data_IF_051833928581
#
_entry.id   IF_051833928581
#
_cell.length_a   1.000
_cell.length_b   1.000
_cell.length_c   1.000
_cell.angle_alpha   90.00
_cell.angle_beta   90.00
_cell.angle_gamma   90.00
#
_symmetry.space_group_name_H-M   'P 1'
#
loop_
_entity.id
_entity.type
_entity.pdbx_description
1 polymer ?
#
# COMPACT_ATOMS: atom_id res chain seq x y z
N UNK A 1 31.02 10.40 6.12
CA UNK A 1 29.93 9.92 5.59
C UNK A 1 29.89 11.37 4.84
N UNK A 2 29.46 10.45 2.98
CA UNK A 2 28.84 11.20 2.11
C UNK A 2 27.89 11.74 2.03
N UNK A 3 26.88 12.52 1.85
CA UNK A 3 26.39 12.78 1.41
C UNK A 3 25.38 12.32 0.33
N UNK A 4 24.28 11.84 0.41
CA UNK A 4 23.54 11.32 -0.27
C UNK A 4 23.41 11.57 -1.71
N UNK A 5 23.83 10.91 -2.95
CA UNK A 5 24.07 11.63 -4.38
C UNK A 5 22.87 12.03 -5.25
N UNK A 6 22.34 13.13 -4.96
CA UNK A 6 21.68 13.82 -5.28
C UNK A 6 21.04 13.14 -7.13
N UNK A 7 21.26 11.62 -7.45
CA UNK A 7 21.32 11.47 -8.43
C UNK A 7 20.21 10.25 -8.95
N UNK A 8 19.70 9.98 -7.45
CA UNK A 8 18.40 8.74 -7.42
C UNK A 8 17.08 9.78 -7.58
N UNK A 9 16.27 9.24 -8.91
CA UNK A 9 15.06 9.92 -9.25
C UNK A 9 13.84 8.71 -9.76
N UNK A 10 12.54 8.80 -8.87
CA UNK A 10 11.56 7.62 -9.77
C UNK A 10 11.39 8.22 -11.05
N UNK A 11 11.44 7.28 -12.00
CA UNK A 11 11.21 7.15 -13.15
C UNK A 11 9.53 7.02 -12.83
N UNK A 12 8.71 8.07 -13.50
CA UNK A 12 7.29 7.87 -13.67
C UNK A 12 6.75 7.44 -14.71
N UNK A 13 5.74 6.40 -15.42
CA UNK A 13 5.83 6.26 -16.83
C UNK A 13 4.06 6.79 -16.25
N UNK A 14 3.31 7.49 -17.35
CA UNK A 14 2.00 8.38 -17.49
C UNK A 14 1.51 8.42 -18.82
N UNK A 15 0.25 8.58 -18.89
CA UNK A 15 -0.44 8.43 -20.35
C UNK A 15 -1.84 9.13 -19.66
N UNK A 16 -1.91 10.02 -20.29
CA UNK A 16 -3.45 10.72 -19.15
C UNK A 16 -4.82 10.45 -20.04
N UNK A 17 -4.71 9.18 -20.72
CA UNK A 17 -5.94 8.23 -21.28
C UNK A 17 -6.44 8.07 -19.74
N UNK A 18 -5.15 7.53 -18.96
CA UNK A 18 -5.87 6.82 -17.40
C UNK A 18 -6.85 7.81 -16.76
N UNK A 19 -6.91 8.94 -17.27
CA UNK A 19 -8.26 9.61 -16.55
C UNK A 19 -9.37 9.77 -17.26
N UNK A 20 -9.81 9.28 -18.17
CA UNK A 20 -10.71 9.08 -19.19
C UNK A 20 -11.51 8.00 -18.73
N UNK A 21 -11.35 7.48 -17.58
CA UNK A 21 -11.49 6.32 -17.42
C UNK A 21 -13.33 6.68 -16.29
N UNK A 22 -14.57 6.66 -16.89
CA UNK A 22 -15.77 6.83 -16.34
C UNK A 22 -16.23 5.89 -15.35
N UNK A 23 -16.58 5.88 -14.04
CA UNK A 23 -16.62 4.74 -13.38
C UNK A 23 -18.23 5.05 -13.09
N UNK A 24 -18.53 6.10 -13.38
CA UNK A 24 -20.39 7.02 -12.93
C UNK A 24 -20.33 7.29 -11.54
N UNK A 25 -21.76 7.33 -11.32
CA UNK A 25 -21.85 8.07 -9.77
C UNK A 25 -22.98 6.61 -9.38
N UNK A 26 -22.95 6.13 -7.86
CA UNK A 26 -23.99 5.85 -7.44
C UNK A 26 -23.92 5.73 -6.23
N UNK A 27 -24.46 4.39 -5.46
CA UNK A 27 -24.13 4.18 -3.70
C UNK A 27 -22.53 3.85 -4.09
N UNK A 28 -21.37 4.32 -2.86
CA UNK A 28 -19.98 4.02 -3.20
C UNK A 28 -19.79 2.55 -4.55
N UNK A 29 -18.94 1.78 -3.94
CA UNK A 29 -18.15 0.70 -5.40
C UNK A 29 -19.99 0.11 -6.11
N UNK A 30 -20.71 0.09 -5.82
CA UNK A 30 -22.05 -0.48 -6.41
C UNK A 30 -22.52 0.34 -7.66
N UNK A 31 -21.88 2.03 -7.88
CA UNK A 31 -22.46 2.53 -9.40
C UNK A 31 -23.89 2.67 -9.53
N UNK A 32 -24.63 2.05 -8.62
CA UNK A 32 -26.41 2.26 -8.50
C UNK A 32 -26.80 3.09 -8.35
N UNK A 33 -27.43 3.96 -8.86
CA UNK A 33 -29.08 4.86 -8.37
C UNK A 33 -30.08 3.72 -8.06
N UNK A 34 -30.37 4.09 -6.29
CA UNK A 34 -31.69 3.20 -6.07
C UNK A 34 -32.66 4.20 -6.14
N UNK A 35 -32.38 5.37 -6.80
CA UNK A 35 -33.96 6.05 -7.23
C UNK A 35 -34.64 6.74 -5.83
N UNK A 36 -34.30 6.41 -4.25
CA UNK A 36 -34.50 7.46 -3.81
C UNK A 36 -33.57 8.43 -2.79
N UNK A 37 -31.95 8.25 -3.48
CA UNK A 37 -31.34 9.20 -3.30
C UNK A 37 -30.71 10.64 -3.90
N UNK A 38 -31.13 11.36 -3.34
CA UNK A 38 -30.81 12.69 -4.08
C UNK A 38 -29.30 13.10 -4.33
N UNK A 39 -28.55 12.68 -3.35
CA UNK A 39 -27.15 12.88 -4.12
C UNK A 39 -26.32 11.57 -4.32
N UNK A 40 -25.49 11.11 -5.33
CA UNK A 40 -24.92 9.94 -5.02
C UNK A 40 -23.37 10.30 -5.33
N UNK A 41 -22.49 9.92 -5.11
CA UNK A 41 -21.45 9.73 -4.63
C UNK A 41 -20.32 9.26 -6.13
N UNK A 42 -19.44 9.48 -6.43
CA UNK A 42 -18.56 9.30 -7.68
C UNK A 42 -17.74 7.80 -7.17
N UNK A 43 -18.01 6.77 -8.16
CA UNK A 43 -17.46 5.90 -7.65
C UNK A 43 -16.13 5.92 -7.10
N UNK A 44 -15.52 5.17 -6.23
CA UNK A 44 -14.37 4.78 -5.45
C UNK A 44 -13.02 5.23 -6.31
N UNK A 45 -13.49 4.35 -7.28
CA UNK A 45 -12.21 4.10 -8.73
C UNK A 45 -12.06 5.63 -9.71
N UNK A 46 -12.84 6.57 -9.28
CA UNK A 46 -12.85 7.61 -10.50
C UNK A 46 -11.55 8.26 -9.90
N UNK A 47 -11.76 8.98 -11.10
CA UNK A 47 -10.54 10.27 -11.62
C UNK A 47 -10.11 10.77 -11.21
N UNK A 48 -10.95 11.26 -10.17
CA UNK A 48 -9.89 12.52 -9.27
C UNK A 48 -9.21 12.24 -8.06
N UNK A 49 -9.06 10.90 -7.59
CA UNK A 49 -8.36 10.51 -6.56
C UNK A 49 -7.10 10.16 -7.49
N UNK A 50 -6.52 9.49 -8.83
CA UNK A 50 -5.38 10.37 -10.07
C UNK A 50 -5.23 11.02 -9.91
N UNK A 51 -5.89 12.07 -10.14
CA UNK A 51 -5.86 13.72 -10.31
C UNK A 51 -4.85 14.10 -9.37
N UNK A 52 -4.91 14.11 -7.95
CA UNK A 52 -4.42 14.32 -6.91
C UNK A 52 -3.11 13.60 -6.97
N UNK A 53 -3.31 12.06 -6.52
CA UNK A 53 -1.87 11.56 -6.87
C UNK A 53 -0.90 11.92 -8.16
N UNK A 54 -1.14 12.02 -9.26
CA UNK A 54 -0.38 12.99 -10.53
C UNK A 54 -0.18 14.29 -10.05
N UNK A 55 -1.23 14.79 -9.66
CA UNK A 55 -0.44 16.54 -9.06
C UNK A 55 0.32 16.68 -7.65
N UNK A 56 0.45 15.68 -7.09
CA UNK A 56 1.71 15.36 -5.99
C UNK A 56 2.86 15.06 -6.65
N UNK A 57 2.67 14.52 -7.04
CA UNK A 57 3.86 13.87 -7.96
C UNK A 57 4.58 15.08 -8.60
N UNK A 58 3.76 15.61 -9.28
CA UNK A 58 4.08 16.79 -10.12
C UNK A 58 4.28 18.06 -9.88
N UNK A 59 3.74 18.52 -8.34
CA UNK A 59 4.16 19.87 -7.89
C UNK A 59 4.37 19.79 -6.58
N UNK A 60 3.85 18.48 -5.84
CA UNK A 60 4.21 18.28 -4.32
C UNK A 60 5.74 18.76 -3.54
N UNK A 61 6.30 18.35 -3.27
CA UNK A 61 7.40 18.53 -2.40
C UNK A 61 8.24 17.33 -2.69
N UNK A 62 7.87 16.21 -3.68
CA UNK A 62 8.79 15.23 -3.94
C UNK A 62 9.10 15.24 -5.60
N UNK A 63 8.27 16.54 -6.39
CA UNK A 63 8.29 16.71 -7.69
C UNK A 63 9.62 17.05 -8.17
N UNK A 64 10.83 17.06 -7.02
CA UNK A 64 12.36 17.60 -7.96
C UNK A 64 13.47 15.54 -7.90
N UNK A 65 12.29 14.96 -7.34
CA UNK A 65 13.27 13.90 -7.60
C UNK A 65 12.29 12.83 -8.42
N UNK A 66 11.27 13.35 -8.98
CA UNK A 66 10.01 12.78 -10.04
C UNK A 66 10.97 13.09 -11.21
N UNK A 67 10.85 12.20 -12.48
CA UNK A 67 11.27 12.16 -13.89
C UNK A 67 9.81 11.70 -14.67
N UNK A 68 9.36 12.21 -15.60
CA UNK A 68 8.01 12.11 -16.00
C UNK A 68 8.33 11.18 -17.60
N UNK A 69 8.18 9.96 -18.01
CA UNK A 69 8.11 9.46 -19.39
C UNK A 69 6.58 9.07 -19.78
N UNK A 70 6.53 8.83 -21.04
CA UNK A 70 5.43 8.66 -21.56
C UNK A 70 5.01 7.59 -21.23
N UNK A 71 4.41 7.01 -21.16
CA UNK A 71 3.56 5.27 -21.14
C UNK A 71 2.56 5.47 -22.68
N UNK A 72 2.62 4.16 -23.18
CA UNK A 72 1.90 3.71 -24.29
C UNK A 72 0.95 2.61 -23.84
N UNK A 73 -0.18 2.39 -24.61
CA UNK A 73 -1.04 1.26 -24.71
C UNK A 73 -0.18 -0.26 -24.72
N UNK A 74 -0.81 -1.04 -24.19
CA UNK A 74 0.16 -2.71 -24.39
C UNK A 74 -0.45 -3.06 -25.34
N UNK A 75 0.26 -3.62 -25.90
CA UNK A 75 -0.21 -4.40 -27.08
C UNK A 75 -1.12 -5.51 -27.07
N UNK A 76 -1.75 -6.27 -27.92
CA UNK A 76 -2.53 -7.60 -27.49
C UNK A 76 -1.77 -8.97 -27.39
N UNK A 77 -0.21 -8.72 -28.19
CA UNK A 77 0.73 -9.73 -27.48
C UNK A 77 1.27 -9.41 -26.30
N UNK A 78 1.32 -7.90 -25.62
CA UNK A 78 2.11 -7.92 -24.15
C UNK A 78 1.06 -8.39 -23.58
N UNK A 79 0.12 -8.01 -23.49
CA UNK A 79 -1.35 -8.46 -22.95
C UNK A 79 -1.54 -9.98 -22.90
N UNK A 80 -1.16 -10.63 -23.98
CA UNK A 80 -1.06 -12.39 -23.98
C UNK A 80 -0.14 -13.03 -23.02
N UNK A 81 1.11 -11.95 -23.41
CA UNK A 81 2.24 -12.46 -22.38
C UNK A 81 2.16 -12.68 -20.95
N UNK A 82 1.39 -12.20 -20.16
CA UNK A 82 1.26 -12.47 -19.06
C UNK A 82 1.62 -13.50 -18.31
N UNK A 83 1.94 -14.73 -19.05
CA UNK A 83 2.70 -16.14 -18.28
C UNK A 83 4.21 -16.50 -18.96
N UNK A 84 4.53 -15.62 -20.21
CA UNK A 84 6.03 -16.13 -20.27
C UNK A 84 7.01 -14.65 -19.87
N UNK A 85 8.26 -15.50 -19.28
CA UNK A 85 9.03 -14.67 -18.65
C UNK A 85 10.54 -14.55 -19.94
N UNK A 86 9.78 -12.89 -20.57
CA UNK A 86 11.19 -12.92 -20.88
C UNK A 86 12.08 -11.36 -20.90
N UNK A 87 11.50 -11.42 -19.17
CA UNK A 87 12.20 -9.79 -18.54
C UNK A 87 13.63 -10.15 -18.18
N UNK A 88 13.87 -11.19 -18.81
CA UNK A 88 15.85 -11.43 -18.32
C UNK A 88 15.70 -11.72 -17.02
N UNK A 89 14.72 -11.57 -15.96
CA UNK A 89 14.91 -11.90 -14.32
C UNK A 89 14.43 -13.25 -14.36
N UNK A 90 15.61 -14.01 -13.51
CA UNK A 90 15.00 -15.68 -13.38
C UNK A 90 13.93 -15.68 -12.21
N UNK A 91 13.99 -14.59 -11.24
CA UNK A 91 13.33 -14.72 -10.26
C UNK A 91 12.76 -13.63 -9.39
N UNK A 92 10.78 -12.75 -9.85
CA UNK A 92 10.72 -11.85 -9.44
C UNK A 92 9.86 -11.79 -8.53
N UNK A 93 9.80 -11.19 -7.50
CA UNK A 93 8.86 -10.86 -5.98
C UNK A 93 7.79 -9.61 -6.69
N UNK A 94 6.80 -10.21 -6.48
CA UNK A 94 5.90 -8.97 -6.46
C UNK A 94 5.55 -8.96 -4.78
N UNK A 95 5.31 -8.00 -4.50
CA UNK A 95 5.27 -7.44 -2.83
C UNK A 95 3.66 -6.42 -2.84
N UNK A 96 2.39 -7.19 -2.84
CA UNK A 96 1.45 -6.19 -2.69
C UNK A 96 0.84 -5.75 -1.26
N UNK A 97 0.74 -4.23 -1.16
CA UNK A 97 0.01 -3.82 -0.10
C UNK A 97 -0.79 -3.21 -0.04
N UNK A 98 -1.80 -3.48 -1.30
CA UNK A 98 -3.01 -2.84 -1.69
C UNK A 98 -3.83 -3.88 0.01
N UNK A 99 -4.55 -3.16 0.16
CA UNK A 99 -5.41 -3.64 1.60
C UNK A 99 -6.53 -4.70 1.12
N UNK A 100 -6.86 -5.22 -0.99
CA UNK A 100 -7.46 -6.61 -1.26
C UNK A 100 -6.26 -7.35 -1.20
N UNK A 101 -6.72 -8.34 -1.28
CA UNK A 101 -5.56 -9.64 -1.71
C UNK A 101 -5.78 -9.16 -3.32
N UNK A 102 -4.62 -9.54 -3.86
CA UNK A 102 -4.07 -9.80 -5.19
C UNK A 102 -4.45 -10.96 -6.09
N UNK A 103 -5.52 -11.60 -5.96
CA UNK A 103 -5.91 -12.81 -5.99
C UNK A 103 -5.81 -12.52 -7.59
N UNK A 104 -5.66 -11.98 -8.34
CA UNK A 104 -5.27 -11.98 -10.14
C UNK A 104 -3.69 -12.05 -10.42
N UNK A 105 -2.90 -11.45 -9.25
CA UNK A 105 -1.41 -12.17 -9.20
C UNK A 105 -1.33 -13.01 -9.15
N UNK A 106 -1.58 -13.87 -7.56
CA UNK A 106 -1.79 -14.96 -7.09
C UNK A 106 -1.87 -15.95 -8.10
N UNK A 107 -3.13 -15.88 -8.61
CA UNK A 107 -3.56 -17.36 -10.08
C UNK A 107 -2.64 -17.28 -10.68
N UNK A 108 -2.11 -15.66 -11.27
CA UNK A 108 -1.45 -16.17 -12.53
C UNK A 108 -0.23 -16.46 -12.63
N UNK A 109 0.04 -17.07 -11.45
CA UNK A 109 1.47 -17.23 -10.73
C UNK A 109 1.56 -18.31 -9.94
N UNK A 110 0.29 -19.04 -9.30
CA UNK A 110 0.10 -20.02 -8.34
C UNK A 110 1.01 -21.44 -8.94
N UNK A 111 1.24 -21.59 -9.78
CA UNK A 111 2.19 -22.73 -10.29
C UNK A 111 3.62 -22.59 -10.52
N UNK A 112 4.10 -21.75 -10.61
CA UNK A 112 5.43 -21.08 -10.91
C UNK A 112 6.27 -20.88 -9.79
N UNK A 113 7.78 -21.11 -9.73
CA UNK A 113 8.84 -21.16 -8.69
C UNK A 113 9.71 -19.85 -8.73
N UNK A 114 9.15 -19.09 -10.27
CA UNK A 114 9.70 -17.93 -10.62
C UNK A 114 9.31 -16.58 -10.22
N UNK A 115 8.59 -16.61 -9.68
CA UNK A 115 7.64 -15.30 -8.87
C UNK A 115 7.11 -15.73 -7.54
N UNK A 116 8.09 -15.12 -7.00
CA UNK A 116 7.02 -14.69 -5.57
C UNK A 116 6.17 -13.82 -5.13
N UNK A 117 4.89 -14.07 -5.45
CA UNK A 117 3.34 -13.19 -4.65
C UNK A 117 3.73 -13.25 -3.12
N UNK A 118 3.46 -12.27 -2.63
CA UNK A 118 3.55 -11.91 -1.26
C UNK A 118 2.02 -10.73 -1.07
N UNK A 119 1.23 -11.15 -0.26
CA UNK A 119 -0.23 -9.86 -0.55
C UNK A 119 -0.20 -9.76 0.95
N UNK A 120 0.15 -8.37 1.38
CA UNK A 120 -0.40 -7.61 2.83
C UNK A 120 -1.47 -7.13 2.70
N UNK A 121 -3.25 -8.25 3.32
CA UNK A 121 -4.03 -7.55 2.61
C UNK A 121 -5.19 -7.54 3.97
N UNK A 122 -6.67 -6.77 4.20
CA UNK A 122 -7.41 -7.16 4.70
C UNK A 122 -7.60 -8.23 5.02
N UNK A 123 -8.46 -9.30 6.16
CA UNK A 123 -8.95 -10.40 6.17
C UNK A 123 -10.84 -10.27 5.66
N UNK A 124 -10.79 -10.27 4.17
CA UNK A 124 -11.81 -9.80 4.08
C UNK A 124 -13.06 -11.31 3.03
N UNK A 125 -11.97 -12.06 2.76
CA UNK A 125 -12.52 -13.80 2.47
C UNK A 125 -12.58 -13.52 1.19
N UNK A 126 -13.56 -14.02 0.20
CA UNK A 126 -13.59 -14.19 -0.96
C UNK A 126 -14.84 -13.51 -1.91
N UNK A 127 -14.33 -12.53 -2.82
CA UNK A 127 -15.86 -12.03 -3.60
C UNK A 127 -16.67 -12.59 -4.06
N UNK A 128 -16.98 -13.17 -4.22
CA UNK A 128 -17.82 -14.70 -4.66
C UNK A 128 -17.44 -15.57 -5.92
N UNK A 129 -18.14 -15.59 -6.91
CA UNK A 129 -18.10 -16.50 -7.81
C UNK A 129 -16.83 -16.35 -8.70
N UNK A 130 -16.90 -15.23 -9.03
CA UNK A 130 -15.66 -15.09 -10.18
C UNK A 130 -14.32 -14.35 -9.24
N UNK A 131 -14.49 -14.43 -8.21
CA UNK A 131 -13.39 -14.00 -7.40
C UNK A 131 -13.12 -14.92 -5.99
N UNK A 132 -12.87 -16.65 -6.60
CA UNK A 132 -13.22 -17.43 -5.52
C UNK A 132 -12.29 -17.69 -4.44
N UNK A 133 -10.95 -17.26 -4.34
CA UNK A 133 -9.79 -17.45 -4.11
C UNK A 133 -10.18 -16.02 -2.46
N UNK A 134 -9.67 -17.18 -1.04
CA UNK A 134 -10.08 -16.35 0.27
C UNK A 134 -8.83 -15.99 0.83
N UNK A 135 -7.90 -15.60 0.19
CA UNK A 135 -6.41 -15.04 0.71
C UNK A 135 -6.18 -15.35 1.87
N UNK A 136 -6.18 -16.60 2.28
CA UNK A 136 -6.02 -17.15 3.51
C UNK A 136 -4.84 -17.62 3.38
N UNK A 137 -4.12 -18.33 4.57
CA UNK A 137 -2.62 -18.39 4.63
C UNK A 137 -2.10 -19.64 4.10
N UNK A 138 -3.00 -20.46 3.76
CA UNK A 138 -2.71 -21.79 3.37
C UNK A 138 -3.32 -22.29 1.67
N UNK A 139 -3.25 -20.74 1.29
CA UNK A 139 -3.26 -20.76 -0.10
C UNK A 139 -2.19 -20.27 -0.52
N UNK A 140 -1.08 -21.44 -0.73
CA UNK A 140 0.18 -21.36 -0.64
C UNK A 140 0.84 -21.87 -2.13
N UNK A 141 -0.02 -22.15 -3.52
CA UNK A 141 0.23 -22.22 -4.92
C UNK A 141 0.29 -23.93 -4.91
N UNK A 142 0.47 -24.39 -6.26
CA UNK A 142 0.58 -25.65 -6.34
C UNK A 142 1.46 -26.05 -7.00
N UNK A 143 1.97 -27.34 -7.62
CA UNK A 143 2.57 -27.83 -8.14
C UNK A 143 4.29 -27.33 -7.68
N UNK A 144 4.76 -26.67 -8.82
CA UNK A 144 6.22 -26.19 -8.58
C UNK A 144 6.09 -24.72 -7.85
N UNK A 145 4.84 -24.25 -7.98
CA UNK A 145 4.85 -22.94 -7.30
C UNK A 145 4.00 -23.38 -6.09
N UNK A 146 4.42 -24.48 -5.49
CA UNK A 146 4.46 -24.42 -3.85
C UNK A 146 5.08 -24.03 -3.32
N UNK A 147 4.68 -23.05 -2.05
CA UNK A 147 5.89 -22.10 -1.23
C UNK A 147 5.84 -20.69 -1.91
N UNK A 148 5.32 -20.38 -2.93
CA UNK A 148 5.72 -19.19 -3.98
C UNK A 148 4.74 -18.40 -3.70
N UNK A 149 3.74 -18.42 -2.96
CA UNK A 149 2.18 -17.71 -2.69
C UNK A 149 2.53 -17.72 -1.23
N UNK A 150 2.59 -16.05 -0.93
CA UNK A 150 2.62 -16.14 0.55
C UNK A 150 1.63 -15.05 0.98
N UNK A 151 0.12 -15.46 1.71
CA UNK A 151 -0.68 -14.47 1.92
C UNK A 151 -0.53 -13.86 3.35
N UNK A 152 -0.79 -12.91 3.85
CA UNK A 152 -0.48 -12.38 5.10
C UNK A 152 -2.02 -11.71 5.14
N UNK A 153 -2.88 -12.12 5.75
CA UNK A 153 -4.43 -11.44 6.12
C UNK A 153 -4.18 -11.33 7.39
N UNK A 154 -3.97 -9.43 7.59
CA UNK A 154 -4.18 -8.84 8.64
C UNK A 154 -5.35 -8.97 9.08
N UNK A 155 -5.31 -8.69 10.37
CA UNK A 155 -6.84 -7.97 11.07
C UNK A 155 -7.25 -7.11 10.99
N UNK A 156 -8.53 -6.65 11.11
CA UNK A 156 -9.07 -4.78 10.57
C UNK A 156 -8.76 -4.12 11.84
N UNK A 157 -7.90 -3.17 11.43
CA UNK A 157 -7.32 -1.85 12.34
C UNK A 157 -5.71 -2.50 12.34
N UNK A 158 -5.30 -3.08 11.85
CA UNK A 158 -3.79 -2.95 11.77
C UNK A 158 -3.34 -1.45 11.29
N UNK A 159 -2.46 -1.37 12.21
CA UNK A 159 -1.84 0.10 11.98
C UNK A 159 -0.39 0.01 11.43
N UNK A 160 0.25 0.84 11.66
CA UNK A 160 1.77 0.97 10.97
C UNK A 160 2.69 -0.43 12.01
N UNK A 161 2.66 -0.36 13.04
CA UNK A 161 3.24 -1.31 13.83
C UNK A 161 2.74 -2.54 13.20
N UNK A 162 1.90 -2.62 12.95
CA UNK A 162 1.14 -4.13 12.49
C UNK A 162 1.73 -4.37 10.90
N UNK A 163 1.65 -3.28 10.39
CA UNK A 163 2.64 -3.79 8.96
C UNK A 163 3.82 -3.72 9.16
N UNK A 164 4.30 -3.24 9.93
CA UNK A 164 5.60 -2.89 10.06
C UNK A 164 6.08 -4.56 10.48
N UNK A 165 5.64 -5.51 11.59
CA UNK A 165 5.92 -6.17 11.83
C UNK A 165 5.46 -7.51 11.37
N UNK A 166 4.23 -7.49 10.04
CA UNK A 166 4.27 -8.04 9.65
C UNK A 166 5.65 -8.61 8.10
N UNK A 167 5.89 -7.13 8.00
CA UNK A 167 6.87 -7.25 6.95
C UNK A 167 8.45 -7.54 7.62
N UNK A 168 8.74 -7.36 8.79
CA UNK A 168 9.78 -7.99 9.57
C UNK A 168 9.86 -9.15 9.77
N UNK A 169 8.63 -9.95 10.31
CA UNK A 169 8.45 -11.51 10.61
C UNK A 169 8.56 -12.28 9.51
N UNK A 170 7.65 -12.02 8.58
CA UNK A 170 7.08 -12.72 7.40
C UNK A 170 7.91 -12.36 6.01
N UNK A 171 7.58 -11.01 5.95
CA UNK A 171 7.70 -10.51 4.23
C UNK A 171 9.66 -10.71 3.73
N UNK A 172 10.29 -10.05 5.04
CA UNK A 172 11.83 -9.76 5.11
C UNK A 172 12.47 -11.14 4.80
N UNK A 173 11.97 -12.08 6.01
CA UNK A 173 12.45 -13.54 5.84
C UNK A 173 12.18 -14.02 4.76
N UNK A 174 11.16 -14.02 3.78
CA UNK A 174 10.84 -15.07 2.25
C UNK A 174 11.51 -14.37 1.46
N UNK A 175 11.35 -13.23 1.66
CA UNK A 175 12.27 -12.82 0.44
C UNK A 175 13.65 -13.09 0.31
N UNK A 176 15.02 -12.21 1.67
CA UNK A 176 15.89 -13.36 1.86
C UNK A 176 16.10 -14.63 1.60
N UNK A 177 15.47 -15.38 1.67
CA UNK A 177 15.33 -17.17 1.07
C UNK A 177 15.33 -16.95 -0.09
N UNK A 178 14.07 -16.16 -0.68
CA UNK A 178 13.48 -16.09 -2.34
C UNK A 178 14.84 -15.63 -3.45
N UNK A 179 15.16 -14.73 -2.35
CA UNK A 179 16.70 -13.82 -3.24
C UNK A 179 16.55 -13.06 -4.73
N UNK A 180 15.00 -12.79 -4.80
CA UNK A 180 14.80 -11.86 -5.98
C UNK A 180 16.01 -11.33 -6.91
N UNK A 181 15.64 -11.18 -8.55
CA UNK A 181 16.56 -10.68 -9.34
C UNK A 181 15.91 -8.93 -9.62
N UNK A 182 14.77 -8.83 -9.22
CA UNK A 182 14.03 -8.18 -9.85
C UNK A 182 12.59 -7.93 -8.26
N UNK A 183 12.22 -6.88 -7.68
CA UNK A 183 10.81 -6.39 -7.26
C UNK A 183 9.88 -6.07 -8.30
N UNK A 184 8.62 -6.53 -7.94
CA UNK A 184 7.48 -5.47 -8.33
C UNK A 184 6.88 -4.90 -6.98
N UNK A 185 7.03 -3.79 -6.24
CA UNK A 185 5.80 -3.03 -5.56
C UNK A 185 4.67 -2.65 -5.74
N UNK A 186 3.57 -3.05 -5.64
CA UNK A 186 2.18 -2.61 -5.96
C UNK A 186 1.72 -1.87 -4.72
N UNK A 187 1.59 -0.53 -5.32
CA UNK A 187 1.00 0.16 -3.94
C UNK A 187 -1.01 0.44 -4.18
N UNK A 188 -1.83 -0.20 -3.54
CA UNK A 188 -2.75 0.64 -2.85
C UNK A 188 -2.33 1.00 -1.47
N UNK A 189 -3.16 2.44 -1.47
CA UNK A 189 -3.49 3.17 -0.51
C UNK A 189 -4.78 2.82 0.39
N UNK A 190 -4.99 2.21 -0.04
CA UNK A 190 -6.19 1.61 0.87
C UNK A 190 -6.47 0.88 1.70
N UNK A 191 -5.37 0.26 2.61
CA UNK A 191 -4.75 0.34 4.02
C UNK A 191 -5.00 1.21 4.50
N UNK A 192 -4.98 2.75 4.27
CA UNK A 192 -4.87 3.72 4.96
C UNK A 192 -6.12 3.93 5.62
N UNK A 193 -5.58 4.51 6.84
CA UNK A 193 -7.14 4.87 8.36
C UNK A 193 -8.13 5.55 7.75
N UNK A 194 -8.28 6.18 6.89
CA UNK A 194 -8.81 6.92 6.38
C UNK A 194 -9.65 6.86 4.72
N UNK A 195 -9.04 5.55 4.39
CA UNK A 195 -9.36 4.74 3.56
C UNK A 195 -11.50 4.46 3.73
N UNK A 196 -12.11 4.71 2.66
CA UNK A 196 -13.94 4.09 2.68
C UNK A 196 -13.90 2.58 2.66
N UNK A 197 -12.67 1.61 1.78
CA UNK A 197 -13.20 0.84 1.68
C UNK A 197 -12.32 -0.70 1.94
N UNK A 198 -11.13 0.54 2.87
CA UNK A 198 -10.08 -0.36 3.53
C UNK A 198 -10.59 -0.48 5.08
N UNK A 199 -9.99 -1.67 6.03
CA UNK A 199 -10.24 -1.89 7.08
C UNK A 199 -9.10 -1.96 8.27
N UNK A 200 -7.90 -0.77 7.89
CA UNK A 200 -6.97 -0.78 8.28
C UNK A 200 -6.40 0.54 8.76
N UNK A 201 -5.64 0.72 9.75
CA UNK A 201 -5.19 2.17 10.24
C UNK A 201 -3.81 2.78 10.10
N UNK A 202 -3.47 2.00 8.45
CA UNK A 202 -2.09 2.96 7.89
C UNK A 202 -2.06 4.25 7.84
N UNK A 203 -0.93 5.17 8.47
CA UNK A 203 -0.80 6.91 8.29
C UNK A 203 0.36 6.58 7.35
N UNK A 204 0.66 8.05 6.80
CA UNK A 204 1.93 8.46 6.06
C UNK A 204 3.38 7.88 6.51
N UNK A 205 3.10 7.42 8.04
CA UNK A 205 4.69 7.14 8.26
C UNK A 205 4.88 5.61 8.39
N UNK A 206 3.59 5.03 8.50
CA UNK A 206 3.66 3.28 8.07
C UNK A 206 4.35 3.31 6.69
N UNK A 207 3.27 3.60 5.60
CA UNK A 207 3.71 3.88 3.90
C UNK A 207 5.30 3.84 3.69
N UNK A 208 5.76 4.96 4.96
CA UNK A 208 7.45 5.61 4.29
C UNK A 208 7.86 4.77 4.80
N UNK A 209 7.31 4.15 6.13
CA UNK A 209 8.70 3.01 6.45
C UNK A 209 8.91 1.17 5.58
N UNK A 210 7.33 1.50 5.14
CA UNK A 210 7.09 -0.10 4.35
C UNK A 210 8.31 0.23 2.92
N UNK A 211 8.10 1.82 2.54
CA UNK A 211 8.94 2.03 1.26
C UNK A 211 10.38 2.02 1.53
N UNK A 212 10.68 2.27 2.95
CA UNK A 212 12.03 1.96 3.27
C UNK A 212 12.81 0.67 3.19
N UNK A 213 11.89 -0.03 3.96
CA UNK A 213 12.17 -1.69 4.10
C UNK A 213 12.20 -2.02 2.75
N UNK A 214 11.29 -1.75 1.41
CA UNK A 214 11.43 -2.69 0.38
C UNK A 214 12.74 -1.73 -0.60
N UNK A 215 13.15 -0.77 -0.36
CA UNK A 215 14.46 -0.12 -0.70
C UNK A 215 15.71 -0.71 -0.62
N UNK A 216 15.64 -1.25 1.13
CA UNK A 216 16.86 -2.41 1.34
C UNK A 216 16.74 -3.39 0.99
N UNK A 217 15.54 -4.16 0.86
CA UNK A 217 15.57 -5.33 0.01
C UNK A 217 16.04 -5.24 -1.70
N UNK A 218 15.77 -4.43 -2.42
CA UNK A 218 15.91 -4.42 -3.87
C UNK A 218 17.47 -4.06 -3.58
N UNK A 219 17.76 -2.73 -2.80
CA UNK A 219 19.59 -2.83 -2.83
C UNK A 219 20.22 -4.31 -2.47
N UNK A 220 19.77 -4.94 -1.65
CA UNK A 220 20.56 -6.13 -0.96
C UNK A 220 20.03 -7.26 -1.76
N UNK A 221 19.16 -7.27 -2.71
CA UNK A 221 18.75 -8.56 -3.60
C UNK A 221 18.85 -8.31 -5.12
N UNK A 222 18.44 -7.10 -5.33
CA UNK A 222 18.13 -6.62 -6.90
C UNK A 222 18.57 -5.74 -7.78
N UNK A 223 19.76 -5.74 -6.86
CA UNK A 223 20.58 -4.43 -7.55
C UNK A 223 19.85 -3.07 -7.99
N UNK A 224 19.10 -2.99 -7.16
CA UNK A 224 18.30 -1.55 -6.81
C UNK A 224 17.28 -2.21 -7.83
N UNK A 225 16.94 -2.98 -8.63
CA UNK A 225 16.10 -3.14 -9.69
C UNK A 225 14.47 -3.03 -8.96
N UNK A 226 13.73 -2.07 -8.93
CA UNK A 226 12.11 -2.04 -8.41
C UNK A 226 11.58 -1.41 -9.16
N UNK A 227 10.17 -2.29 -9.55
CA UNK A 227 9.42 -1.69 -10.54
C UNK A 227 7.98 -1.33 -9.37
N UNK A 228 7.33 -0.26 -9.35
CA UNK A 228 5.97 0.57 -7.95
C UNK A 228 4.91 0.56 -9.62
N UNK A 229 4.01 -0.10 -8.66
CA UNK A 229 2.71 -0.04 -9.69
C UNK A 229 1.53 0.33 -8.93
N UNK A 230 0.68 1.15 -9.47
CA UNK A 230 -0.27 1.70 -8.78
C UNK A 230 -1.74 1.17 -8.40
N UNK A 231 -2.05 0.25 -7.43
CA UNK A 231 -3.53 -0.26 -7.74
C UNK A 231 -4.47 0.63 -6.97
N UNK A 232 -4.83 0.29 -5.82
CA UNK A 232 -6.14 0.48 -5.17
C UNK A 232 -5.81 1.80 -4.01
N UNK A 233 -7.10 2.42 -3.48
CA UNK A 233 -6.79 3.94 -2.29
C UNK A 233 -8.34 4.82 -2.95
N UNK A 234 -8.85 4.88 -2.28
CA UNK A 234 -9.80 5.67 -2.51
C UNK A 234 -10.32 6.30 -1.85
N UNK A 235 -9.93 7.57 -0.93
CA UNK A 235 -9.55 8.33 -0.07
C UNK A 235 -9.08 9.28 -1.22
N UNK A 236 -10.03 10.19 -1.90
CA UNK A 236 -9.41 11.09 -3.03
C UNK A 236 -8.29 12.25 -2.60
N UNK A 237 -8.37 12.57 -1.28
CA UNK A 237 -7.12 13.47 -1.18
C UNK A 237 -6.07 12.85 -0.51
N UNK A 238 -6.19 12.25 0.50
CA UNK A 238 -5.74 11.26 1.44
C UNK A 238 -4.44 9.92 0.95
N UNK A 239 -4.86 9.40 -0.23
CA UNK A 239 -4.29 8.61 -1.09
C UNK A 239 -3.01 9.15 -1.75
N UNK A 240 -3.46 10.40 -2.07
CA UNK A 240 -1.83 11.14 -3.15
C UNK A 240 -0.49 11.35 -1.68
N UNK A 241 -1.33 11.87 -0.49
CA UNK A 241 -0.34 11.83 0.42
C UNK A 241 0.30 10.26 0.92
N UNK A 242 -0.64 9.39 1.14
CA UNK A 242 0.38 7.73 1.45
C UNK A 242 0.98 7.68 0.09
N UNK A 243 1.14 7.94 -1.09
CA UNK A 243 1.67 7.78 -2.30
C UNK A 243 3.06 8.09 -1.80
N UNK A 244 2.79 10.10 -1.94
CA UNK A 244 3.81 10.59 -2.08
C UNK A 244 5.14 9.99 -0.45
N UNK A 245 4.44 9.63 0.65
CA UNK A 245 5.05 9.03 1.74
C UNK A 245 5.75 7.68 1.62
N UNK A 246 5.58 6.71 1.05
CA UNK A 246 5.80 5.64 0.43
C UNK A 246 6.94 5.84 -0.58
N UNK A 247 7.04 6.45 -1.73
CA UNK A 247 7.63 7.02 -2.35
C UNK A 247 8.82 7.83 -1.57
N UNK A 248 9.12 8.54 -0.76
CA UNK A 248 9.60 9.26 0.46
C UNK A 248 10.65 8.16 0.79
N UNK A 249 10.07 7.08 1.10
CA UNK A 249 10.35 5.83 2.06
C UNK A 249 11.36 4.87 0.82
N UNK A 250 10.65 4.87 -0.49
CA UNK A 250 11.56 3.89 -1.32
C UNK A 250 13.09 4.79 -1.98
N UNK A 251 13.03 6.26 -1.86
CA UNK A 251 13.93 7.12 -2.41
C UNK A 251 14.93 7.37 -1.62
N UNK A 252 14.63 6.23 -0.09
CA UNK A 252 15.36 6.42 1.60
C UNK A 252 15.66 7.85 1.84
N UNK A 253 14.80 8.86 1.99
CA UNK A 253 15.37 10.68 1.99
C UNK A 253 15.46 10.70 3.64
N UNK A 254 16.71 11.70 4.29
CA UNK A 254 17.25 11.51 5.41
C UNK A 254 16.09 12.23 6.51
N UNK A 255 15.16 13.26 6.02
CA UNK A 255 14.03 14.19 6.39
C UNK A 255 12.83 13.98 6.08
N UNK A 256 11.73 13.57 6.29
CA UNK A 256 10.44 14.08 5.51
C UNK A 256 10.40 15.18 4.89
N UNK A 257 9.80 15.03 3.59
CA UNK A 257 9.63 16.34 2.94
C UNK A 257 8.04 16.98 3.37
N UNK A 258 7.09 15.84 3.23
CA UNK A 258 5.43 16.44 3.83
C UNK A 258 4.72 15.66 5.05
N UNK A 259 4.64 16.41 6.84
CA UNK A 259 4.14 16.14 7.57
C UNK A 259 2.81 15.68 7.15
N UNK A 260 2.13 14.74 7.63
CA UNK A 260 1.20 13.87 7.63
C UNK A 260 -0.65 15.65 8.57
N UNK A 261 -0.65 15.46 7.11
CA UNK A 261 -2.22 16.80 7.55
C UNK A 261 -3.21 16.50 8.35
N UNK A 262 -3.50 15.07 8.36
CA UNK A 262 -5.01 14.68 8.80
C UNK A 262 -4.23 13.13 9.81
N UNK A 263 -3.17 12.73 9.72
CA UNK A 263 -2.67 11.76 11.25
C UNK A 263 -3.70 11.58 11.97
N UNK A 264 -4.50 10.06 12.12
CA UNK A 264 -4.63 9.74 13.47
C UNK A 264 -4.95 10.83 14.50
N UNK A 265 -5.99 11.24 14.87
CA UNK A 265 -6.45 12.50 15.67
C UNK A 265 -5.14 12.73 16.55
N UNK A 266 -4.71 13.38 16.12
CA UNK A 266 -3.02 13.87 16.85
C UNK A 266 -3.33 13.58 18.55
N UNK A 267 -2.70 12.79 19.05
CA UNK A 267 -2.96 12.79 20.83
C UNK A 267 -1.90 13.61 21.43
N UNK A 268 -1.90 14.96 21.36
CA UNK A 268 -1.09 15.39 22.71
C UNK A 268 -1.13 14.59 23.48
N UNK A 269 0.14 13.51 23.57
CA UNK A 269 0.00 12.94 25.08
C UNK A 269 0.60 14.10 25.85
N UNK A 270 0.99 14.59 25.66
CA UNK A 270 1.69 15.85 26.91
C UNK A 270 -0.01 16.42 27.63
N UNK A 271 -1.03 16.99 26.87
CA UNK A 271 -2.22 17.24 27.05
C UNK A 271 -3.13 15.92 28.06
N UNK A 272 -3.03 14.47 27.61
CA UNK A 272 -3.81 13.77 27.87
C UNK A 272 -3.19 12.98 29.30
N UNK A 273 -1.76 13.33 29.32
CA UNK A 273 -0.86 13.09 30.91
C UNK A 273 -1.70 13.87 31.52
N UNK A 274 -1.38 14.99 31.52
CA UNK A 274 -1.79 16.56 32.52
C UNK A 274 -3.34 16.13 32.53
N UNK A 275 -4.07 15.66 31.56
CA UNK A 275 -5.63 15.20 32.50
C UNK A 275 -5.96 14.03 33.19
N UNK A 276 -4.92 13.33 32.54
CA UNK A 276 -5.32 11.55 33.45
C UNK A 276 -4.35 12.21 35.04
N UNK A 277 -3.35 12.99 35.01
CA UNK A 277 -2.83 13.17 36.01
C UNK A 277 -3.91 13.68 37.16
N UNK A 278 -4.30 14.70 36.19
CA UNK A 278 -5.77 15.59 37.03
C UNK A 278 -6.27 14.79 37.62
N UNK A 279 -6.74 13.77 36.81
CA UNK A 279 -8.25 13.01 37.12
C UNK A 279 -7.57 12.13 38.40
N UNK A 280 -6.41 11.50 38.47
CA UNK A 280 -5.59 10.94 39.40
C UNK A 280 -5.50 11.35 40.86
N UNK A 281 -4.94 12.73 40.95
CA UNK A 281 -5.21 13.61 42.06
C UNK A 281 -6.58 13.70 42.14
N UNK A 282 -7.35 14.17 41.65
CA UNK A 282 -8.37 13.65 42.18
C UNK A 282 -9.29 12.94 42.66
N UNK A 283 -9.01 11.76 42.29
CA UNK A 283 -9.53 10.08 42.81
C UNK A 283 -8.97 9.55 43.91
N UNK A 284 -7.92 9.95 44.04
CA UNK A 284 -6.45 9.69 45.42
C UNK A 284 -7.43 10.58 46.40
N UNK A 285 -7.78 11.86 46.21
CA UNK A 285 -8.49 12.59 46.89
C UNK A 285 -10.02 12.36 47.92
N UNK A 286 -10.74 11.68 46.78
CA UNK A 286 -12.08 12.20 46.82
C UNK A 286 -13.15 10.38 46.69
N UNK A 287 -12.08 9.41 46.93
CA UNK A 287 -12.49 8.60 46.22
C UNK A 287 -11.81 7.42 46.83
N UNK A 288 -12.55 6.82 48.59
CA UNK A 288 -11.85 6.43 49.55
C UNK A 288 -10.95 5.08 49.31
N UNK A 289 -11.20 4.21 48.36
CA UNK A 289 -10.62 3.17 48.11
C UNK A 289 -8.93 3.58 47.03
N UNK A 290 -9.19 4.87 46.82
CA UNK A 290 -7.79 5.06 45.87
C UNK A 290 -6.99 5.70 46.65
N UNK A 291 -7.22 6.44 47.98
CA UNK A 291 -6.54 6.94 48.89
C UNK A 291 -4.93 6.69 48.82
N UNK A 292 -4.74 5.20 48.68
CA UNK A 292 -2.79 4.75 48.88
C UNK A 292 -2.49 4.16 47.70
N UNK A 293 -3.11 4.63 46.90
CA UNK A 293 -2.83 3.50 45.39
C UNK A 293 -2.02 4.98 44.51
#
# INVERSE_FOLDING_TARGET
MSAPSTSCRINVFWHDGMLNHDTGKGVFDTGMNPGFLEVLEKHPENSDRIRNIVSILSKGPISSYISWHSGSPATIHQLLSFHSQDSGCKKVLVLDIDVHYGNGTAEGFYRSDKVLTVSLHMNHGSWGPSHPQNGTVDELGEGEGFGYNLNVPLPNGSGDEGYGYAMREVVIPAVEKFEPDMMVLVIGQDSSAFDPNGRQCLTMDGYREIGRMVRRLADKHCGSRLLIVQEGGYHVTYSAYCVHATLEGVLDLPHRLLSDPIAYYPEDETFAVKVIEAIKQFQMKNVPMLKDV
#
